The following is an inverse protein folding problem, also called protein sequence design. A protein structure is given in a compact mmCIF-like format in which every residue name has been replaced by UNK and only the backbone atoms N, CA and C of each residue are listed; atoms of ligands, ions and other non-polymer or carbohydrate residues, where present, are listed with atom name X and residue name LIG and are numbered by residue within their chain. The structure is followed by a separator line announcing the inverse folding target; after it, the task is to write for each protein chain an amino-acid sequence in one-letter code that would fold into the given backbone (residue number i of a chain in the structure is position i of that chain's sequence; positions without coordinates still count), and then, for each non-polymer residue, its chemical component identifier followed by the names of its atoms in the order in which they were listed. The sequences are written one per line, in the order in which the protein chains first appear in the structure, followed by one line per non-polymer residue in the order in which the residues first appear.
data_IF_328527507671
#
_entry.id   IF_328527507671
#
_cell.length_a   1.000
_cell.length_b   1.000
_cell.length_c   1.000
_cell.angle_alpha   90.00
_cell.angle_beta   90.00
_cell.angle_gamma   90.00
#
_symmetry.space_group_name_H-M   'P 1'
#
loop_
_entity.id
_entity.type
_entity.pdbx_description
1 polymer ?
#
# COMPACT_ATOMS: atom_id res chain seq x y z
N UNK A 1 16.26 29.90 7.97
CA UNK A 1 15.16 29.44 7.50
C UNK A 1 14.28 27.94 7.30
N UNK A 2 14.71 27.33 6.46
CA UNK A 2 14.58 25.76 6.62
C UNK A 2 15.55 25.08 7.54
N UNK A 3 16.76 25.29 7.41
CA UNK A 3 17.33 24.99 8.83
C UNK A 3 16.61 24.73 10.12
N UNK A 4 15.67 26.21 10.03
CA UNK A 4 15.46 26.45 11.37
C UNK A 4 13.92 25.80 11.77
N UNK A 5 13.37 25.76 10.54
CA UNK A 5 12.14 24.61 10.69
C UNK A 5 12.24 22.90 10.92
N UNK A 6 13.59 22.98 10.41
CA UNK A 6 13.75 21.52 10.24
C UNK A 6 14.53 21.17 12.07
N UNK A 7 15.00 21.83 12.71
CA UNK A 7 15.90 22.63 13.70
C UNK A 7 14.67 22.51 14.95
N UNK A 8 13.52 23.01 15.02
CA UNK A 8 12.03 23.02 15.42
C UNK A 8 11.71 21.60 15.57
N UNK A 9 11.93 20.50 14.37
CA UNK A 9 10.98 19.50 14.19
C UNK A 9 12.13 18.64 14.86
N UNK A 10 13.57 19.11 14.87
CA UNK A 10 14.13 18.25 15.91
C UNK A 10 14.06 18.41 17.12
N UNK A 11 14.09 19.38 17.73
CA UNK A 11 14.12 19.99 18.97
C UNK A 11 12.45 19.13 19.67
N UNK A 12 11.47 19.27 19.04
CA UNK A 12 10.05 18.45 19.62
C UNK A 12 9.88 16.97 19.49
N UNK A 13 10.87 16.13 18.57
CA UNK A 13 11.06 14.81 18.69
C UNK A 13 12.13 14.39 19.09
N UNK A 14 12.21 12.63 20.13
CA UNK A 14 12.79 12.00 20.57
C UNK A 14 13.59 11.23 19.97
N UNK A 15 14.75 11.19 19.41
CA UNK A 15 15.71 10.20 18.97
C UNK A 15 16.10 9.50 19.37
N UNK A 16 16.13 8.11 20.00
CA UNK A 16 17.11 7.11 20.73
C UNK A 16 18.01 6.47 19.73
N UNK A 17 17.88 6.75 18.71
CA UNK A 17 19.15 6.41 17.91
C UNK A 17 19.25 6.98 17.08
N UNK A 18 19.80 8.69 17.49
CA UNK A 18 20.98 9.98 17.25
C UNK A 18 20.23 9.75 15.74
N UNK A 19 19.21 10.00 15.03
CA UNK A 19 18.81 9.64 13.39
C UNK A 19 19.44 10.61 12.77
N UNK A 20 19.15 11.78 14.15
CA UNK A 20 19.07 13.73 13.94
C UNK A 20 20.72 14.25 14.52
N UNK A 21 21.32 13.10 14.56
CA UNK A 21 22.85 13.82 15.34
C UNK A 21 23.00 15.21 14.67
N UNK A 22 22.97 14.53 12.79
CA UNK A 22 23.75 15.43 11.93
C UNK A 22 23.33 17.05 11.77
N UNK A 23 21.86 17.59 12.36
CA UNK A 23 20.98 18.51 12.17
C UNK A 23 21.42 19.83 13.09
N UNK A 24 22.65 19.84 12.33
CA UNK A 24 23.32 20.98 13.03
C UNK A 24 23.07 22.44 12.92
N UNK A 25 22.40 23.27 14.22
CA UNK A 25 21.75 24.63 13.45
C UNK A 25 22.61 25.82 13.27
N UNK A 26 23.86 25.24 13.80
CA UNK A 26 24.96 26.42 13.58
C UNK A 26 25.27 26.54 12.01
N UNK A 27 24.85 25.35 10.99
CA UNK A 27 25.47 25.20 9.95
C UNK A 27 23.96 26.08 9.03
N UNK A 28 24.70 27.13 8.10
CA UNK A 28 23.86 27.69 7.37
C UNK A 28 22.98 27.01 6.70
N UNK A 29 23.36 26.28 5.79
CA UNK A 29 22.54 25.16 4.97
C UNK A 29 22.16 23.73 5.84
N UNK A 30 20.74 23.15 5.55
CA UNK A 30 20.34 21.62 5.79
C UNK A 30 21.12 20.62 5.16
N UNK A 31 21.42 21.10 3.79
CA UNK A 31 21.63 20.37 2.79
C UNK A 31 22.98 19.06 2.97
N UNK A 32 23.45 19.42 3.90
CA UNK A 32 24.64 18.42 4.83
C UNK A 32 23.84 17.49 5.32
N UNK A 33 22.94 17.94 6.02
CA UNK A 33 22.19 16.86 7.14
C UNK A 33 21.95 15.87 6.34
N UNK A 34 22.26 14.10 6.83
CA UNK A 34 21.88 13.34 6.86
C UNK A 34 20.23 13.06 7.03
N UNK A 35 19.24 12.21 6.12
CA UNK A 35 18.22 12.36 5.87
C UNK A 35 17.46 13.54 4.82
N UNK A 36 18.18 14.97 4.53
CA UNK A 36 18.02 15.77 4.62
C UNK A 36 18.41 15.58 2.71
N UNK A 37 17.67 15.90 1.72
CA UNK A 37 18.15 15.98 0.33
C UNK A 37 17.58 17.84 -0.34
N UNK A 38 18.36 18.25 -0.66
CA UNK A 38 18.52 19.30 -1.95
C UNK A 38 18.60 19.36 -3.06
N UNK A 39 17.48 20.46 -3.89
CA UNK A 39 18.13 20.49 -5.09
C UNK A 39 19.27 21.35 -5.60
N UNK A 40 19.29 21.93 -6.88
CA UNK A 40 21.01 22.53 -7.15
C UNK A 40 20.42 24.10 -6.32
N UNK A 41 19.58 24.73 -5.78
CA UNK A 41 19.37 25.74 -5.49
C UNK A 41 19.78 25.66 -3.92
N UNK A 42 19.85 24.44 -3.59
CA UNK A 42 20.24 24.35 -2.00
C UNK A 42 19.08 25.14 -1.24
N UNK A 43 17.90 24.48 -1.85
CA UNK A 43 16.80 24.45 -0.91
C UNK A 43 16.26 22.72 -0.99
N UNK A 44 15.33 22.50 0.25
CA UNK A 44 15.03 20.91 0.58
C UNK A 44 13.66 20.85 -0.03
N UNK A 45 14.04 19.34 -1.07
CA UNK A 45 12.77 18.65 -1.82
C UNK A 45 12.85 17.59 -0.86
N UNK A 46 13.60 16.87 -0.11
CA UNK A 46 13.16 15.43 0.36
C UNK A 46 13.68 16.03 1.82
N UNK A 47 12.87 14.84 3.06
CA UNK A 47 13.33 14.64 4.91
C UNK A 47 12.37 13.22 4.12
N UNK A 48 13.59 12.48 4.70
CA UNK A 48 13.34 10.92 4.64
C UNK A 48 13.55 10.14 6.48
N UNK A 49 12.56 10.13 7.23
CA UNK A 49 13.00 9.79 8.44
C UNK A 49 12.00 8.62 8.62
N UNK A 50 11.85 7.51 7.62
CA UNK A 50 11.11 6.38 7.80
C UNK A 50 11.67 5.38 8.80
N UNK A 51 10.97 5.05 9.65
CA UNK A 51 11.77 3.53 10.41
C UNK A 51 12.76 3.85 11.35
N UNK A 52 12.62 5.22 11.43
CA UNK A 52 13.74 6.00 12.77
C UNK A 52 13.35 5.88 14.01
N UNK A 53 12.21 4.81 14.54
CA UNK A 53 11.58 5.37 16.15
C UNK A 53 11.71 5.83 16.72
N UNK A 54 11.50 7.25 15.88
CA UNK A 54 11.28 8.32 16.67
C UNK A 54 10.08 8.76 17.02
N UNK A 55 9.83 9.50 18.10
CA UNK A 55 8.68 9.97 18.85
C UNK A 55 8.76 11.11 19.57
N UNK A 56 7.51 11.93 20.19
CA UNK A 56 7.10 13.24 19.80
C UNK A 56 6.18 13.82 19.05
N UNK A 57 6.14 14.82 18.64
CA UNK A 57 5.00 15.98 17.75
C UNK A 57 5.59 16.50 16.34
N UNK A 58 5.19 16.19 15.53
CA UNK A 58 5.27 17.27 14.28
C UNK A 58 5.20 19.04 14.74
N UNK A 59 5.91 19.84 13.81
CA UNK A 59 5.55 21.44 14.32
C UNK A 59 4.76 22.02 12.64
N UNK A 60 4.91 22.78 13.17
CA UNK A 60 3.88 23.88 12.27
C UNK A 60 4.96 24.64 11.39
N UNK A 61 5.95 24.98 11.82
CA UNK A 61 7.16 25.48 10.99
C UNK A 61 8.05 24.37 9.94
N UNK A 62 7.43 23.13 9.71
CA UNK A 62 7.42 22.30 8.68
C UNK A 62 6.59 22.79 7.25
N UNK A 63 5.56 23.46 7.54
CA UNK A 63 4.88 24.10 6.49
C UNK A 63 5.67 25.53 5.95
N UNK A 64 6.75 25.81 6.10
CA UNK A 64 8.09 26.86 5.55
C UNK A 64 9.00 25.98 4.52
N UNK A 65 9.15 24.49 4.39
CA UNK A 65 9.79 24.05 3.44
C UNK A 65 9.13 24.25 2.26
N UNK A 66 9.48 24.85 0.86
CA UNK A 66 8.16 25.53 0.18
C UNK A 66 8.74 24.48 -1.48
N UNK A 67 9.63 24.03 -1.23
CA UNK A 67 9.94 23.26 -2.06
C UNK A 67 9.92 22.18 -1.98
N UNK A 68 9.57 21.68 -0.43
CA UNK A 68 9.73 20.42 -0.32
C UNK A 68 8.69 19.34 -1.54
N UNK A 69 9.24 17.82 -1.43
CA UNK A 69 8.48 17.27 -2.42
C UNK A 69 7.96 16.03 -1.76
N UNK A 70 8.77 15.41 -0.76
CA UNK A 70 8.46 13.68 -0.32
C UNK A 70 8.81 14.49 1.44
N UNK A 71 7.68 13.81 2.19
CA UNK A 71 8.63 13.90 3.23
C UNK A 71 7.86 12.85 3.81
N UNK A 72 8.71 12.07 4.29
CA UNK A 72 8.86 10.34 4.42
C UNK A 72 9.09 10.23 6.24
N UNK A 73 7.54 10.16 6.86
CA UNK A 73 7.74 9.97 8.48
C UNK A 73 7.09 8.65 8.62
N UNK A 74 7.04 7.97 8.00
CA UNK A 74 6.14 6.65 8.22
C UNK A 74 6.96 5.80 9.04
N UNK A 75 6.80 4.91 9.89
CA UNK A 75 6.94 3.79 10.56
C UNK A 75 7.67 4.15 11.78
N UNK A 76 7.30 4.99 12.62
CA UNK A 76 7.70 5.51 13.91
C UNK A 76 6.70 5.74 14.89
N UNK A 77 7.46 6.49 16.40
CA UNK A 77 6.26 6.31 17.01
C UNK A 77 5.80 8.05 17.80
N UNK A 78 5.52 8.71 16.63
CA UNK A 78 5.07 10.03 16.03
C UNK A 78 3.75 10.26 17.01
N UNK A 79 2.95 11.04 17.53
CA UNK A 79 2.05 11.20 18.42
C UNK A 79 1.85 12.84 17.72
N UNK A 80 0.20 13.13 18.72
CA UNK A 80 -0.01 14.33 18.16
C UNK A 80 -0.73 14.57 17.04
N UNK A 81 -1.43 15.87 16.79
CA UNK A 81 -2.18 16.44 15.40
C UNK A 81 -1.43 16.54 14.28
N UNK A 82 -1.81 16.56 13.40
CA UNK A 82 -1.05 16.81 12.19
C UNK A 82 -1.34 18.16 11.64
N UNK A 83 -0.43 19.27 11.67
CA UNK A 83 -0.25 20.65 11.53
C UNK A 83 -0.69 20.84 10.30
N UNK A 84 -2.05 21.76 10.40
CA UNK A 84 -2.20 22.65 9.58
C UNK A 84 -1.97 22.74 8.55
N UNK A 85 -0.22 23.94 8.82
CA UNK A 85 0.84 24.29 7.90
C UNK A 85 1.59 23.31 6.70
N UNK A 86 0.91 22.44 6.88
CA UNK A 86 1.84 21.57 5.81
C UNK A 86 0.67 21.31 4.38
N UNK A 87 -0.43 22.21 4.63
CA UNK A 87 -0.95 22.30 3.54
C UNK A 87 -0.63 23.67 2.40
N UNK A 88 0.72 24.14 3.27
CA UNK A 88 1.38 25.49 2.61
C UNK A 88 2.71 24.84 1.93
N UNK A 89 3.22 23.57 1.87
CA UNK A 89 3.41 22.76 0.75
C UNK A 89 3.16 22.43 -0.48
N UNK A 90 2.71 23.85 -1.15
CA UNK A 90 2.31 22.98 -2.41
C UNK A 90 2.81 22.61 -3.92
N UNK A 91 4.44 22.07 -3.60
CA UNK A 91 4.84 21.19 -4.43
C UNK A 91 5.28 19.56 -3.95
N UNK A 92 4.37 20.02 -3.00
CA UNK A 92 4.29 18.05 -1.81
C UNK A 92 3.78 17.37 -2.80
N UNK A 93 4.65 16.11 -3.10
CA UNK A 93 4.07 14.87 -4.41
C UNK A 93 3.82 13.40 -3.67
N UNK A 94 4.42 13.25 -2.31
CA UNK A 94 4.58 12.38 -0.97
C UNK A 94 4.12 12.99 0.03
N UNK A 95 3.40 12.47 0.92
CA UNK A 95 3.12 12.51 2.45
C UNK A 95 2.98 11.35 3.08
N UNK A 96 3.75 10.51 3.47
CA UNK A 96 3.91 9.22 3.98
C UNK A 96 3.78 9.53 5.75
N UNK A 97 3.04 9.31 6.37
CA UNK A 97 2.79 9.33 7.99
C UNK A 97 2.27 7.97 8.29
N UNK A 98 1.89 6.83 7.63
CA UNK A 98 1.52 5.88 8.45
C UNK A 98 2.15 4.81 8.88
N UNK A 99 2.14 4.19 9.79
CA UNK A 99 2.72 3.41 11.33
C UNK A 99 3.17 3.97 11.95
N UNK A 100 2.44 5.82 12.29
CA UNK A 100 2.70 6.27 13.61
C UNK A 100 1.55 6.37 14.51
N UNK A 101 1.57 7.36 15.27
CA UNK A 101 0.55 7.48 16.52
C UNK A 101 -0.30 8.95 16.68
N UNK A 102 -0.13 9.09 15.11
CA UNK A 102 -1.26 10.58 15.33
C UNK A 102 -2.48 10.61 15.53
N UNK A 103 -2.94 11.44 16.21
CA UNK A 103 -4.39 11.85 16.13
C UNK A 103 -4.82 12.87 15.97
N UNK A 104 -6.06 12.93 16.10
CA UNK A 104 -6.94 14.47 15.83
C UNK A 104 -7.37 14.47 14.02
N UNK A 105 -8.01 15.18 13.91
CA UNK A 105 -8.62 14.87 12.36
C UNK A 105 -7.70 15.03 11.60
N UNK A 106 -7.80 15.16 10.62
CA UNK A 106 -7.03 15.48 9.08
C UNK A 106 -6.82 17.28 8.44
N UNK A 107 -5.97 17.99 8.58
CA UNK A 107 -6.59 19.06 8.41
C UNK A 107 -7.03 19.38 7.00
N UNK A 108 -8.21 20.43 6.84
CA UNK A 108 -8.30 20.79 5.57
C UNK A 108 -7.43 21.63 4.23
N UNK A 109 -6.49 21.79 5.05
CA UNK A 109 -5.31 22.31 4.16
C UNK A 109 -4.74 21.88 3.65
N UNK A 110 -4.53 20.24 3.72
CA UNK A 110 -4.42 19.33 2.61
C UNK A 110 -4.89 19.21 1.40
N UNK A 111 -6.16 19.71 1.49
CA UNK A 111 -6.91 20.15 0.18
C UNK A 111 -6.26 20.94 -1.14
N UNK A 112 -5.18 21.79 -0.52
CA UNK A 112 -4.75 22.76 -0.77
C UNK A 112 -3.57 22.28 -1.75
N UNK A 113 -3.11 21.04 -1.48
CA UNK A 113 -1.60 19.56 -2.54
C UNK A 113 -2.16 19.39 -3.49
N UNK A 114 -2.30 20.21 -4.68
CA UNK A 114 -2.31 20.10 -6.01
C UNK A 114 -1.91 19.27 -6.69
N UNK A 115 -0.07 18.68 -6.29
CA UNK A 115 0.63 17.78 -6.82
C UNK A 115 0.53 16.84 -6.21
N UNK A 116 -0.12 16.52 -4.68
CA UNK A 116 -0.33 15.33 -4.26
C UNK A 116 -0.39 14.04 -4.91
N UNK A 117 0.52 13.33 -4.86
CA UNK A 117 -0.04 11.80 -5.47
C UNK A 117 -0.44 10.51 -4.39
N UNK A 118 0.78 10.85 -3.65
CA UNK A 118 0.65 9.65 -2.33
C UNK A 118 0.38 10.24 -1.16
N UNK A 119 -0.98 9.86 -0.34
CA UNK A 119 -1.16 10.21 0.94
C UNK A 119 -1.36 8.71 1.70
N UNK A 120 -0.86 8.54 2.55
CA UNK A 120 -1.21 7.14 3.81
C UNK A 120 -0.81 7.73 5.34
N UNK A 121 -2.40 7.54 5.97
CA UNK A 121 -2.78 8.19 6.91
C UNK A 121 -3.92 8.04 7.22
N UNK A 122 -4.31 8.73 8.76
CA UNK A 122 -5.07 8.65 9.49
C UNK A 122 -7.07 9.30 9.25
N UNK A 123 -7.56 9.64 9.83
CA UNK A 123 -9.16 9.72 9.48
C UNK A 123 -9.25 10.80 8.39
N UNK A 124 -10.36 10.44 7.42
CA UNK A 124 -10.34 11.08 6.57
C UNK A 124 -11.45 12.53 6.30
N UNK A 125 -10.85 13.15 6.13
CA UNK A 125 -11.51 14.77 6.13
C UNK A 125 -12.34 14.92 4.85
N UNK A 126 -13.42 15.18 4.31
CA UNK A 126 -14.32 15.41 2.97
C UNK A 126 -13.87 16.23 2.04
N UNK A 127 -12.41 17.22 2.87
CA UNK A 127 -11.86 17.93 1.78
C UNK A 127 -10.77 17.35 0.74
N UNK A 128 -10.66 15.91 1.02
CA UNK A 128 -9.37 15.79 0.45
C UNK A 128 -10.22 14.80 -0.78
N UNK A 129 -11.64 15.00 -1.01
CA UNK A 129 -12.13 14.42 -2.71
C UNK A 129 -11.98 15.75 -3.37
N UNK A 130 -11.39 17.06 -3.41
CA UNK A 130 -10.74 18.12 -3.79
C UNK A 130 -9.98 18.08 -4.60
N UNK A 131 -8.65 17.50 -3.83
CA UNK A 131 -7.63 16.92 -4.89
C UNK A 131 -7.72 15.88 -5.95
N UNK A 132 -7.52 16.63 -7.59
CA UNK A 132 -8.41 15.74 -8.16
C UNK A 132 -6.69 14.94 -8.82
N UNK A 133 -5.23 15.23 -8.42
CA UNK A 133 -4.48 14.69 -8.44
C UNK A 133 -4.09 13.09 -7.65
N UNK A 134 -4.71 12.88 -7.24
CA UNK A 134 -4.59 11.65 -6.10
C UNK A 134 -4.41 10.89 -6.77
N UNK A 135 -3.62 9.55 -7.12
CA UNK A 135 -3.79 8.40 -8.02
C UNK A 135 -3.64 7.33 -7.36
N UNK A 136 -2.43 7.47 -5.92
CA UNK A 136 -2.93 5.72 -4.96
C UNK A 136 -3.31 6.30 -4.01
N UNK A 137 -4.31 6.19 -2.91
CA UNK A 137 -4.87 6.51 -1.52
C UNK A 137 -4.84 5.15 -1.10
N UNK A 138 -4.14 5.29 -0.16
CA UNK A 138 -4.10 3.70 1.01
C UNK A 138 -4.02 4.19 2.44
N UNK A 139 -5.30 4.26 3.73
CA UNK A 139 -5.86 4.64 4.36
C UNK A 139 -6.28 3.33 5.27
N UNK A 140 -5.92 1.94 4.60
CA UNK A 140 -6.04 1.00 5.46
C UNK A 140 -5.08 0.56 6.84
N UNK A 141 -5.73 -0.17 7.86
CA UNK A 141 -5.16 -0.82 8.74
C UNK A 141 -4.39 0.56 9.53
N UNK A 142 -5.95 1.00 9.64
CA UNK A 142 -6.19 2.38 10.82
C UNK A 142 -7.18 2.76 11.76
N UNK A 143 -7.16 3.77 12.70
CA UNK A 143 -8.24 3.42 13.72
C UNK A 143 -9.27 4.23 13.13
N UNK A 144 -9.63 4.35 12.11
CA UNK A 144 -10.92 5.55 11.45
C UNK A 144 -12.24 5.08 11.78
N UNK A 145 -12.67 6.16 11.42
CA UNK A 145 -14.73 5.90 11.83
C UNK A 145 -14.72 7.29 11.32
N UNK A 146 -16.13 7.25 10.83
CA UNK A 146 -17.24 8.23 9.94
C UNK A 146 -17.28 7.49 8.85
N UNK A 147 -17.98 8.40 8.10
CA UNK A 147 -18.04 8.47 6.43
C UNK A 147 -16.98 8.88 5.21
N UNK A 148 -16.76 7.99 4.66
CA UNK A 148 -16.09 7.70 3.73
C UNK A 148 -16.57 8.28 2.35
N UNK A 149 -15.99 9.75 1.87
CA UNK A 149 -16.87 10.38 1.05
C UNK A 149 -16.41 9.50 -0.13
N UNK A 150 -17.57 9.70 -1.58
CA UNK A 150 -18.00 8.60 -2.70
C UNK A 150 -17.50 9.16 -4.05
N UNK A 151 -17.67 11.21 -3.39
CA UNK A 151 -17.66 12.06 -4.88
C UNK A 151 -15.78 12.48 -4.96
N UNK A 152 -16.06 13.86 -5.84
CA UNK A 152 -14.10 13.95 -6.52
C UNK A 152 -13.46 12.57 -6.66
N UNK A 153 -12.40 12.93 -5.94
CA UNK A 153 -11.02 12.13 -6.46
C UNK A 153 -11.36 10.93 -5.55
N UNK A 154 -12.44 10.43 -4.79
CA UNK A 154 -12.79 9.43 -3.56
C UNK A 154 -13.16 8.41 -4.69
N UNK A 155 -14.33 8.89 -5.74
CA UNK A 155 -14.38 8.28 -6.51
C UNK A 155 -13.92 7.08 -7.44
N UNK A 156 -12.40 6.88 -7.45
CA UNK A 156 -11.82 6.57 -8.40
C UNK A 156 -10.87 5.19 -7.28
N UNK A 157 -11.02 5.23 -6.02
CA UNK A 157 -10.49 4.18 -5.05
C UNK A 157 -11.80 3.27 -4.84
N UNK A 158 -10.83 1.94 -4.13
CA UNK A 158 -11.53 1.31 -4.10
C UNK A 158 -11.74 0.59 -2.48
N UNK A 159 -12.20 0.00 -2.19
CA UNK A 159 -12.61 -0.67 -0.77
C UNK A 159 -11.44 -0.81 0.21
N UNK A 160 -10.16 -1.37 -0.74
CA UNK A 160 -9.13 -1.97 -0.15
C UNK A 160 -8.10 -0.82 0.71
N UNK A 161 -8.34 0.58 0.01
CA UNK A 161 -7.54 1.52 -0.04
C UNK A 161 -8.15 2.13 1.68
N UNK A 162 -9.64 1.28 2.19
CA UNK A 162 -9.79 1.86 3.73
C UNK A 162 -10.05 0.29 4.23
N UNK A 163 -9.58 -0.93 3.75
CA UNK A 163 -10.03 -1.96 4.83
C UNK A 163 -9.17 -1.74 5.84
N UNK A 164 -9.73 -2.58 7.01
CA UNK A 164 -9.02 -2.70 8.20
C UNK A 164 -9.14 -1.94 9.19
N UNK A 165 -9.99 -1.24 9.34
CA UNK A 165 -10.65 0.84 10.16
C UNK A 165 -11.51 0.12 11.06
N UNK A 166 -11.29 0.90 12.12
CA UNK A 166 -12.34 0.96 13.18
C UNK A 166 -13.51 0.71 12.91
N UNK A 167 -14.78 1.96 12.51
CA UNK A 167 -15.52 2.04 11.67
C UNK A 167 -15.84 3.00 10.85
N UNK A 168 -15.42 2.81 9.60
CA UNK A 168 -15.47 3.53 8.30
C UNK A 168 -16.77 2.76 7.72
N UNK A 169 -17.76 3.76 7.29
CA UNK A 169 -18.69 3.46 6.82
C UNK A 169 -19.22 4.43 4.95
N UNK A 170 -20.34 3.76 4.12
CA UNK A 170 -20.65 4.39 3.22
C UNK A 170 -20.03 3.69 1.64
N UNK A 171 -20.73 4.39 0.65
CA UNK A 171 -20.59 3.23 -0.32
C UNK A 171 -19.60 3.10 -0.78
N UNK A 172 -18.07 3.81 -0.57
CA UNK A 172 -16.94 3.03 -0.81
C UNK A 172 -16.10 1.99 -0.42
N UNK A 173 -16.68 1.80 1.14
CA UNK A 173 -16.27 0.72 1.86
C UNK A 173 -17.19 -0.04 1.64
N UNK A 174 -18.62 -0.42 0.89
CA UNK A 174 -19.46 -1.59 0.56
C UNK A 174 -19.71 -1.63 2.52
N UNK A 175 -19.85 -1.09 3.27
CA UNK A 175 -20.37 -0.74 4.66
C UNK A 175 -21.22 0.07 4.72
N UNK A 176 -22.65 -0.05 5.05
CA UNK A 176 -23.47 1.33 5.05
C UNK A 176 -23.63 1.78 6.16
N UNK A 177 -23.15 2.92 6.53
CA UNK A 177 -23.30 3.36 7.89
C UNK A 177 -24.66 3.75 8.71
N UNK A 178 -24.66 3.54 10.06
CA UNK A 178 -25.42 3.54 10.67
C UNK A 178 -26.74 4.23 11.31
N UNK A 179 -28.34 3.50 10.58
CA UNK A 179 -29.21 4.45 10.29
C UNK A 179 -29.52 4.46 8.59
N UNK A 180 -28.66 4.45 7.68
CA UNK A 180 -28.58 4.39 6.63
C UNK A 180 -29.48 2.67 6.13
N UNK A 181 -30.22 3.20 4.82
CA UNK A 181 -31.08 2.24 4.30
C UNK A 181 -29.55 0.83 3.38
N UNK A 182 -29.33 -0.17 3.61
CA UNK A 182 -28.61 -1.10 2.90
C UNK A 182 -28.47 -0.81 1.61
N UNK A 183 -27.48 -0.98 0.94
CA UNK A 183 -27.25 -0.43 -0.26
C UNK A 183 -28.47 -1.79 -1.66
N UNK A 184 -29.02 -1.30 -2.55
CA UNK A 184 -29.37 -1.67 -3.35
C UNK A 184 -28.37 -3.07 -4.35
N UNK A 185 -29.52 -3.75 -3.99
CA UNK A 185 -28.74 -4.75 -4.75
C UNK A 185 -28.43 -4.56 -6.22
N UNK A 186 -27.48 -5.13 -6.71
CA UNK A 186 -26.91 -4.57 -7.99
C UNK A 186 -28.34 -5.12 -9.28
N UNK A 187 -28.56 -4.36 -10.07
CA UNK A 187 -29.29 -4.32 -10.97
C UNK A 187 -29.12 -6.06 -11.63
N UNK A 188 -30.01 -6.96 -11.80
CA UNK A 188 -29.96 -8.26 -12.58
C UNK A 188 -29.50 -8.20 -14.04
N UNK A 189 -28.08 -8.64 -13.87
CA UNK A 189 -27.15 -8.98 -15.63
C UNK A 189 -28.24 -8.81 -16.43
N UNK A 190 -28.61 -8.45 -17.55
CA UNK A 190 -29.86 -8.44 -18.12
C UNK A 190 -27.99 -8.56 -19.49
N UNK A 191 -27.96 -10.01 -19.97
CA UNK A 191 -27.39 -10.24 -21.30
C UNK A 191 -27.25 -9.32 -22.16
N UNK A 192 -26.90 -8.53 -23.09
CA UNK A 192 -26.86 -8.44 -24.55
C UNK A 192 -27.49 -9.26 -25.51
N UNK A 193 -28.29 -8.58 -26.36
CA UNK A 193 -29.16 -9.67 -27.29
C UNK A 193 -28.18 -9.90 -27.78
N UNK A 194 -28.47 -11.35 -29.12
CA UNK A 194 -27.55 -11.93 -29.73
C UNK A 194 -27.30 -11.38 -31.04
N UNK A 195 -26.55 -10.81 -31.25
CA UNK A 195 -26.26 -10.56 -32.73
C UNK A 195 -26.38 -11.22 -34.05
N UNK A 196 -27.75 -11.17 -34.25
CA UNK A 196 -28.05 -12.09 -35.86
C UNK A 196 -27.38 -11.56 -36.61
N UNK A 197 -26.33 -12.44 -37.53
CA UNK A 197 -26.13 -12.60 -38.62
C UNK A 197 -27.28 -12.74 -39.80
N UNK A 198 -27.18 -12.26 -40.97
CA UNK A 198 -28.14 -12.75 -41.99
C UNK A 198 -28.29 -13.98 -42.33
N UNK A 199 -28.99 -14.55 -42.47
CA UNK A 199 -29.58 -15.81 -42.59
C UNK A 199 -29.75 -16.03 -43.87
N UNK A 200 -29.21 -17.18 -44.39
CA UNK A 200 -29.22 -17.88 -45.89
C UNK A 200 -29.98 -18.66 -45.63
N UNK A 201 -31.58 -19.07 -45.71
CA UNK A 201 -32.73 -19.05 -45.63
C UNK A 201 -32.40 -21.40 -45.96
N UNK A 202 -33.33 -21.91 -45.41
CA UNK A 202 -34.35 -22.91 -46.12
C UNK A 202 -34.93 -23.35 -44.96
N UNK A 203 -36.40 -23.87 -45.00
CA UNK A 203 -37.16 -24.53 -44.40
C UNK A 203 -37.76 -25.51 -44.31
N UNK A 204 -37.31 -25.89 -43.35
CA UNK A 204 -38.27 -27.39 -42.90
C UNK A 204 -38.47 -27.84 -41.33
N UNK A 205 -39.97 -27.52 -41.00
CA UNK A 205 -40.69 -29.02 -39.73
C UNK A 205 -39.95 -29.50 -38.21
N UNK A 206 -40.60 -29.18 -37.84
CA UNK A 206 -40.49 -29.58 -36.30
C UNK A 206 -40.31 -31.16 -35.89
N UNK A 207 -39.93 -31.83 -34.96
CA UNK A 207 -40.10 -32.78 -34.47
C UNK A 207 -39.41 -32.60 -33.34
N UNK A 208 -40.24 -32.66 -32.40
CA UNK A 208 -40.42 -32.92 -30.79
C UNK A 208 -39.79 -33.82 -30.17
N UNK A 209 -39.47 -33.97 -29.28
CA UNK A 209 -39.21 -34.63 -28.29
C UNK A 209 -38.03 -35.96 -28.16
N UNK A 210 -37.56 -34.96 -27.44
CA UNK A 210 -36.55 -36.39 -26.10
C UNK A 210 -35.09 -36.38 -26.30
N UNK A 211 -34.30 -35.77 -26.05
CA UNK A 211 -32.44 -35.95 -25.82
C UNK A 211 -33.02 -34.98 -24.50
N UNK A 212 -33.11 -34.43 -23.54
CA UNK A 212 -32.96 -33.44 -22.65
C UNK A 212 -32.68 -33.97 -20.97
N UNK A 213 -31.51 -34.72 -21.24
CA UNK A 213 -30.98 -35.70 -20.26
C UNK A 213 -29.41 -35.73 -20.25
N UNK A 214 -28.78 -35.70 -21.51
CA UNK A 214 -27.79 -36.24 -21.91
C UNK A 214 -26.91 -34.63 -21.28
N UNK A 215 -26.70 -33.22 -22.44
CA UNK A 215 -26.15 -32.68 -22.58
C UNK A 215 -26.26 -31.51 -21.08
N UNK A 216 -27.36 -31.82 -20.56
CA UNK A 216 -26.78 -30.91 -19.22
C UNK A 216 -25.65 -31.02 -18.11
N UNK A 217 -25.91 -32.33 -17.62
CA UNK A 217 -24.53 -32.61 -17.10
C UNK A 217 -23.08 -32.85 -17.80
N UNK A 218 -22.59 -32.60 -18.95
CA UNK A 218 -21.52 -32.40 -19.56
C UNK A 218 -20.84 -30.70 -19.74
N UNK A 219 -22.39 -29.89 -19.35
CA UNK A 219 -21.64 -28.58 -19.20
C UNK A 219 -21.93 -28.13 -17.80
N UNK A 220 -22.97 -28.44 -17.16
CA UNK A 220 -23.38 -28.06 -15.59
C UNK A 220 -21.89 -28.38 -14.43
N UNK A 221 -21.67 -29.84 -14.79
CA UNK A 221 -20.62 -30.55 -13.62
C UNK A 221 -19.42 -29.54 -13.77
N UNK A 222 -18.41 -28.61 -15.03
CA UNK A 222 -17.75 -28.46 -15.20
C UNK A 222 -17.99 -27.00 -14.66
N UNK A 223 -19.22 -26.56 -15.39
CA UNK A 223 -19.23 -25.09 -14.50
C UNK A 223 -19.61 -24.71 -12.78
N UNK A 224 -20.61 -25.71 -12.40
CA UNK A 224 -19.83 -25.91 -10.92
C UNK A 224 -19.53 -26.43 -10.24
N UNK A 225 -18.43 -26.80 -10.93
CA UNK A 225 -16.86 -27.50 -10.76
C UNK A 225 -15.89 -26.06 -10.37
N UNK A 226 -16.41 -25.30 -11.97
CA UNK A 226 -15.54 -24.11 -11.66
C UNK A 226 -16.19 -22.97 -10.97
N UNK A 227 -17.48 -22.55 -10.80
CA UNK A 227 -17.93 -21.93 -9.87
C UNK A 227 -17.31 -22.06 -8.39
N UNK A 228 -17.48 -23.59 -8.18
CA UNK A 228 -17.12 -23.71 -6.65
C UNK A 228 -15.33 -23.71 -6.34
N UNK A 229 -14.92 -23.90 -7.38
CA UNK A 229 -13.53 -23.68 -7.34
C UNK A 229 -13.11 -21.68 -7.16
N UNK A 230 -14.22 -20.68 -8.09
CA UNK A 230 -13.82 -19.32 -8.04
C UNK A 230 -14.70 -18.87 -6.87
N UNK A 231 -15.58 -19.89 -6.15
CA UNK A 231 -15.71 -19.48 -4.24
C UNK A 231 -14.62 -19.82 -3.87
N UNK A 232 -13.89 -20.53 -3.66
CA UNK A 232 -13.13 -21.09 -3.11
C UNK A 232 -11.99 -20.47 -2.89
N UNK A 233 -11.62 -19.38 -4.40
CA UNK A 233 -10.46 -18.50 -4.07
C UNK A 233 -11.33 -16.91 -3.39
N UNK A 234 -10.71 -16.54 -2.23
CA UNK A 234 -11.49 -14.84 -2.05
C UNK A 234 -10.64 -14.20 -3.27
N UNK A 235 -11.61 -13.32 -4.18
CA UNK A 235 -10.71 -12.32 -4.39
C UNK A 235 -9.44 -11.40 -4.19
N UNK A 236 -8.79 -12.25 -3.64
CA UNK A 236 -7.04 -11.38 -3.12
C UNK A 236 -6.75 -10.99 -4.85
N UNK A 237 -7.30 -9.90 -5.19
CA UNK A 237 -6.73 -9.42 -6.57
C UNK A 237 -5.34 -8.81 -5.76
N UNK A 238 -4.29 -9.69 -5.33
CA UNK A 238 -3.46 -9.36 -5.29
C UNK A 238 -2.66 -10.00 -6.78
N UNK A 239 -2.14 -8.84 -7.33
CA UNK A 239 -1.46 -9.26 -8.47
C UNK A 239 -0.43 -10.38 -8.26
N UNK A 240 -0.59 -11.65 -8.36
CA UNK A 240 0.42 -12.46 -8.11
C UNK A 240 1.19 -12.37 -9.07
N UNK A 241 2.41 -11.44 -8.93
CA UNK A 241 3.65 -10.85 -9.67
C UNK A 241 4.62 -12.04 -9.49
N UNK A 242 4.84 -12.85 -8.50
CA UNK A 242 5.51 -14.07 -8.23
C UNK A 242 5.55 -15.11 -9.70
N UNK A 243 3.52 -15.44 -9.90
CA UNK A 243 3.13 -16.00 -10.56
C UNK A 243 3.05 -15.91 -12.52
N UNK A 244 3.20 -14.33 -12.20
CA UNK A 244 2.98 -13.29 -13.29
C UNK A 244 4.50 -13.76 -14.13
N UNK A 245 5.48 -13.27 -14.00
CA UNK A 245 7.04 -13.72 -13.51
C UNK A 245 7.14 -15.13 -14.27
N UNK A 246 6.41 -16.03 -13.65
CA UNK A 246 6.82 -17.75 -14.03
C UNK A 246 6.09 -17.73 -15.52
N UNK A 247 4.82 -17.39 -15.50
CA UNK A 247 4.50 -17.76 -16.57
C UNK A 247 4.70 -16.65 -18.09
N UNK A 248 6.04 -15.48 -17.90
CA UNK A 248 6.53 -14.77 -18.66
C UNK A 248 5.23 -13.85 -19.08
N UNK A 249 4.51 -13.32 -18.17
CA UNK A 249 3.46 -12.09 -18.81
C UNK A 249 4.00 -10.42 -18.04
N UNK A 250 5.05 -10.56 -18.52
CA UNK A 250 5.90 -9.13 -18.08
C UNK A 250 5.05 -8.10 -18.79
N UNK A 251 4.47 -7.89 -19.75
CA UNK A 251 3.54 -6.78 -20.29
C UNK A 251 2.33 -6.54 -19.62
N UNK A 252 2.05 -7.31 -18.34
CA UNK A 252 1.26 -6.80 -17.50
C UNK A 252 1.57 -6.54 -16.06
N UNK A 253 3.11 -6.64 -15.88
CA UNK A 253 3.30 -5.69 -14.39
C UNK A 253 4.39 -4.66 -15.04
N UNK A 254 4.37 -4.37 -16.41
CA UNK A 254 5.42 -3.19 -16.88
C UNK A 254 4.33 -1.79 -16.80
N UNK A 255 4.88 -0.36 -17.02
CA UNK A 255 3.99 0.35 -17.33
C UNK A 255 3.62 0.64 -18.98
N UNK A 256 2.06 0.32 -19.42
CA UNK A 256 1.44 0.67 -20.72
C UNK A 256 2.37 1.83 -21.66
N UNK A 257 2.79 2.79 -21.16
CA UNK A 257 3.44 3.93 -21.65
C UNK A 257 4.67 3.07 -22.52
N UNK A 258 5.16 2.61 -21.61
CA UNK A 258 6.81 1.88 -22.39
C UNK A 258 6.64 1.21 -23.52
N UNK A 259 5.29 1.00 -24.33
CA UNK A 259 5.18 0.29 -25.64
C UNK A 259 5.55 -0.43 -25.86
N UNK A 260 6.45 -1.72 -24.95
CA UNK A 260 7.61 -2.20 -25.21
C UNK A 260 9.00 -2.27 -25.41
N UNK A 261 9.53 -0.84 -25.16
CA UNK A 261 10.82 0.08 -24.71
C UNK A 261 11.61 -0.02 -23.66
N UNK A 262 11.65 -1.67 -23.03
CA UNK A 262 12.10 -2.29 -22.38
C UNK A 262 13.02 -3.68 -22.42
N UNK A 263 14.18 -3.90 -21.36
CA UNK A 263 15.07 -5.16 -21.68
C UNK A 263 14.48 -5.91 -20.54
N UNK A 264 13.64 -6.75 -21.58
CA UNK A 264 13.10 -7.99 -20.46
C UNK A 264 13.72 -8.22 -18.98
N UNK A 265 14.91 -8.94 -19.08
CA UNK A 265 15.69 -9.33 -18.65
C UNK A 265 16.42 -8.77 -17.34
N UNK A 266 16.45 -6.90 -17.76
CA UNK A 266 16.40 -6.15 -16.71
C UNK A 266 15.11 -5.78 -15.69
N UNK A 267 13.68 -6.04 -16.14
CA UNK A 267 13.05 -5.87 -15.64
C UNK A 267 12.49 -6.95 -15.21
N UNK A 268 12.97 -8.57 -15.31
CA UNK A 268 12.86 -9.19 -15.12
C UNK A 268 13.63 -9.14 -13.34
N UNK A 269 14.86 -9.25 -13.76
CA UNK A 269 15.63 -9.03 -12.08
C UNK A 269 15.60 -7.92 -11.67
N UNK A 270 14.81 -6.72 -11.74
CA UNK A 270 14.26 -5.91 -11.32
C UNK A 270 12.93 -6.01 -9.93
N UNK A 271 12.20 -6.80 -10.58
CA UNK A 271 11.07 -7.66 -9.78
C UNK A 271 11.44 -8.20 -9.16
N UNK A 272 12.66 -9.21 -9.43
CA UNK A 272 12.86 -10.10 -8.24
C UNK A 272 13.51 -9.69 -7.30
N UNK A 273 14.48 -8.22 -6.96
CA UNK A 273 14.82 -7.39 -6.02
C UNK A 273 13.96 -6.73 -5.52
N UNK A 274 12.62 -6.24 -6.07
CA UNK A 274 12.30 -5.82 -5.52
C UNK A 274 10.59 -6.70 -4.75
N UNK A 275 11.06 -7.91 -5.18
CA UNK A 275 9.95 -8.94 -4.22
C UNK A 275 10.60 -9.51 -2.98
N UNK A 276 12.22 -9.74 -3.37
CA UNK A 276 13.01 -9.35 -2.24
C UNK A 276 13.01 -8.50 -1.39
N UNK A 277 13.11 -7.34 -1.68
CA UNK A 277 12.88 -5.96 -0.73
C UNK A 277 11.86 -5.82 0.15
N UNK A 278 10.11 -6.22 -0.57
CA UNK A 278 8.61 -5.86 -0.24
C UNK A 278 8.85 -7.36 0.75
N UNK A 279 9.13 -8.20 1.53
CA UNK A 279 8.94 -9.26 2.42
C UNK A 279 8.32 -8.85 3.80
N UNK A 280 7.13 -9.44 3.60
CA UNK A 280 6.79 -9.12 5.20
C UNK A 280 6.98 -8.68 6.51
N UNK A 281 8.07 -9.34 6.49
CA UNK A 281 9.24 -9.52 7.61
C UNK A 281 10.15 -8.66 7.78
N UNK A 282 10.97 -7.65 8.61
CA UNK A 282 12.03 -7.12 8.12
C UNK A 282 13.26 -7.85 8.65
N UNK A 283 13.21 -8.73 8.77
CA UNK A 283 14.12 -9.77 9.48
C UNK A 283 14.28 -10.69 8.22
N UNK A 284 13.53 -11.08 6.95
CA UNK A 284 13.37 -11.84 6.05
C UNK A 284 13.82 -10.63 4.69
N UNK A 285 14.45 -9.33 4.74
CA UNK A 285 14.49 -8.27 3.60
C UNK A 285 16.09 -8.49 3.52
N UNK A 286 16.54 -8.12 2.47
CA UNK A 286 18.18 -8.33 2.28
C UNK A 286 18.77 -6.78 2.65
N UNK A 287 19.77 -6.90 3.12
CA UNK A 287 20.22 -5.52 3.46
C UNK A 287 20.83 -4.30 2.20
N UNK A 288 20.94 -3.67 2.05
CA UNK A 288 21.26 -2.25 0.96
C UNK A 288 22.66 -2.89 0.03
N UNK A 289 23.56 -3.35 0.89
CA UNK A 289 25.08 -3.97 0.90
C UNK A 289 24.46 -5.31 -0.20
N UNK A 290 23.79 -6.57 -0.04
CA UNK A 290 23.37 -7.36 -0.73
C UNK A 290 22.76 -6.67 -1.99
N UNK A 291 21.25 -5.92 -1.87
CA UNK A 291 20.41 -5.93 -2.91
C UNK A 291 21.37 -4.87 -3.80
N UNK A 292 22.41 -4.01 -3.60
CA UNK A 292 23.63 -3.48 -4.52
C UNK A 292 24.03 -4.29 -5.51
N UNK A 293 24.69 -5.70 -4.64
CA UNK A 293 24.95 -7.02 -5.35
C UNK A 293 24.38 -7.64 -6.52
N UNK A 294 22.91 -7.59 -5.86
CA UNK A 294 21.90 -8.59 -6.64
C UNK A 294 21.46 -7.65 -8.23
N UNK A 295 21.45 -6.28 -7.53
CA UNK A 295 21.69 -5.27 -8.94
C UNK A 295 22.73 -5.68 -9.79
N UNK A 296 23.77 -5.45 -9.55
CA UNK A 296 25.35 -6.08 -10.75
C UNK A 296 25.74 -7.22 -10.62
N UNK A 297 24.35 -8.25 -10.33
CA UNK A 297 24.35 -9.43 -11.29
C UNK A 297 25.11 -10.55 -10.19
N UNK A 298 25.24 -10.32 -9.05
CA UNK A 298 25.39 -11.78 -8.25
C UNK A 298 24.46 -11.85 -7.00
N UNK A 299 24.81 -13.08 -6.77
CA UNK A 299 23.93 -14.02 -5.72
C UNK A 299 22.30 -13.44 -6.00
N UNK A 300 21.60 -13.22 -6.80
CA UNK A 300 20.30 -13.47 -7.55
C UNK A 300 19.38 -14.27 -7.86
N UNK A 301 20.18 -15.25 -8.16
CA UNK A 301 19.51 -16.51 -8.86
C UNK A 301 19.74 -17.16 -7.56
N UNK A 302 20.85 -17.64 -6.75
CA UNK A 302 20.28 -18.53 -5.71
C UNK A 302 19.72 -17.77 -4.42
N UNK A 303 19.35 -16.53 -4.28
CA UNK A 303 18.23 -16.21 -2.99
C UNK A 303 16.88 -16.35 -3.73
N UNK A 304 16.90 -16.03 -4.92
CA UNK A 304 15.54 -16.06 -5.25
C UNK A 304 14.70 -17.35 -5.48
N UNK A 305 15.71 -18.42 -5.92
CA UNK A 305 15.41 -19.90 -5.89
C UNK A 305 14.81 -20.04 -3.73
N UNK A 306 15.92 -19.65 -2.85
CA UNK A 306 15.52 -20.08 -1.56
C UNK A 306 14.53 -19.24 -1.12
N UNK A 307 14.10 -17.82 -1.70
CA UNK A 307 12.37 -17.35 -1.31
C UNK A 307 11.59 -18.22 -2.03
N UNK A 308 11.29 -18.70 -3.62
CA UNK A 308 10.58 -19.57 -3.71
C UNK A 308 9.94 -20.88 -3.05
N UNK A 309 10.95 -21.38 -2.63
CA UNK A 309 11.04 -22.48 -1.60
C UNK A 309 10.36 -21.97 0.22
N UNK A 310 10.86 -20.93 0.26
CA UNK A 310 9.63 -20.53 1.52
C UNK A 310 8.76 -19.87 1.02
N UNK A 311 8.45 -19.37 -0.48
CA UNK A 311 7.04 -18.90 -0.48
C UNK A 311 5.81 -20.39 -0.01
N UNK A 312 6.10 -21.39 -1.41
CA UNK A 312 5.70 -23.29 -0.88
C UNK A 312 5.15 -23.07 0.07
N UNK A 313 6.28 -23.06 1.04
CA UNK A 313 5.75 -23.51 2.82
C UNK A 313 4.80 -22.85 3.33
N UNK A 314 4.71 -21.12 3.19
CA UNK A 314 3.88 -20.34 3.86
C UNK A 314 2.40 -20.88 3.16
N UNK A 315 1.84 -21.24 2.03
CA UNK A 315 1.42 -21.40 1.36
C UNK A 315 0.51 -22.86 1.72
N UNK A 316 1.40 -24.18 2.26
CA UNK A 316 0.96 -24.87 2.74
C UNK A 316 0.15 -24.88 4.05
N UNK A 317 0.94 -23.90 4.92
CA UNK A 317 0.59 -23.36 6.31
C UNK A 317 -0.48 -22.92 6.45
N UNK A 318 -1.21 -22.01 5.70
CA UNK A 318 -2.06 -21.12 5.20
C UNK A 318 -3.71 -22.48 5.23
N UNK A 319 -3.41 -23.69 4.24
CA UNK A 319 -4.05 -24.41 4.03
C UNK A 319 -5.00 -25.53 5.34
N UNK A 320 -4.27 -25.26 6.58
CA UNK A 320 -4.22 -25.93 7.30
C UNK A 320 -5.66 -25.48 8.67
N UNK A 321 -6.97 -26.46 8.73
CA UNK A 321 -7.81 -25.85 9.46
C UNK A 321 -7.56 -25.66 10.50
N UNK A 322 -7.49 -24.93 11.18
CA UNK A 322 -7.29 -24.37 12.90
C UNK A 322 -8.66 -24.61 13.66
N UNK A 323 -8.73 -25.92 14.72
CA UNK A 323 -9.66 -25.58 15.34
C UNK A 323 -9.70 -24.72 16.43
N UNK A 324 -10.87 -23.52 16.75
CA UNK A 324 -11.35 -23.28 18.01
C UNK A 324 -9.77 -23.13 19.32
N UNK A 325 -9.37 -22.05 19.99
CA UNK A 325 -9.07 -21.76 21.62
C UNK A 325 -8.69 -20.18 21.68
N UNK A 326 -9.41 -20.06 22.61
CA UNK A 326 -10.04 -18.79 23.90
C UNK A 326 -8.39 -18.27 24.22
N UNK A 327 -8.83 -17.38 24.55
CA UNK A 327 -7.60 -15.75 25.14
C UNK A 327 -6.92 -17.01 26.32
N UNK A 328 -5.63 -16.34 26.53
CA UNK A 328 -5.13 -16.30 28.28
C UNK A 328 -3.83 -15.69 27.83
N UNK A 329 -3.44 -14.00 27.63
CA UNK A 329 -3.09 -13.49 28.97
C UNK A 329 -1.75 -13.71 29.33
N UNK A 330 -0.94 -12.57 29.70
CA UNK A 330 0.63 -12.48 30.01
C UNK A 330 1.96 -12.34 30.01
N UNK A 331 2.71 -11.24 30.14
CA UNK A 331 3.92 -10.94 30.50
C UNK A 331 4.77 -11.69 31.05
N UNK A 332 5.67 -11.59 30.19
CA UNK A 332 7.37 -11.43 30.88
C UNK A 332 7.32 -12.60 32.66
N UNK A 333 8.12 -13.41 32.70
CA UNK A 333 9.22 -13.58 33.36
C UNK A 333 10.27 -14.86 32.91
N UNK A 334 11.70 -14.79 33.43
CA UNK A 334 12.84 -15.45 32.79
C UNK A 334 13.60 -15.64 31.74
N UNK A 335 14.58 -14.67 32.11
CA UNK A 335 15.69 -14.46 31.46
C UNK A 335 16.52 -13.88 32.74
N UNK A 336 17.45 -14.74 33.72
CA UNK A 336 18.11 -13.89 34.50
C UNK A 336 19.41 -13.53 33.57
N UNK A 337 19.78 -12.95 34.50
CA UNK A 337 21.36 -11.92 34.02
C UNK A 337 22.27 -12.92 33.76
N UNK A 338 22.88 -13.38 32.35
CA UNK A 338 24.97 -13.64 32.33
C UNK A 338 25.54 -12.97 32.34
N UNK A 339 25.86 -12.41 33.27
CA UNK A 339 27.49 -11.25 33.14
C UNK A 339 28.23 -12.12 32.39
N UNK A 340 28.62 -11.53 31.44
CA UNK A 340 30.07 -11.52 30.32
C UNK A 340 30.80 -10.19 30.46
N UNK A 341 31.32 -9.42 31.54
CA UNK A 341 32.17 -8.50 31.58
C UNK A 341 33.54 -9.33 32.69
N UNK A 342 34.31 -9.14 31.53
CA UNK A 342 35.92 -9.26 32.23
C UNK A 342 36.78 -8.30 31.25
N UNK A 343 37.99 -8.14 31.85
CA UNK A 343 38.62 -6.76 31.58
C UNK A 343 39.53 -6.45 30.82
N UNK A 344 39.39 -5.53 29.97
CA UNK A 344 40.55 -4.37 29.87
C UNK A 344 39.98 -3.41 28.30
#
# INVERSE_FOLDING_TARGET
MEGDALHNLRTNLQDPNNVLQSWDPTLVNPCTWFHVTCNNDNSVIRVDLGNAALSGTLVPQLGQLKNLQYLELYSNNITGPIPSDLGNLTNLVSLDLYLNRFNGPIPDSLGKLSKLRFLLMGPIPMSLTNITALQVLDLSNNQLSGVVPDNGSFSLFTPISFANNLNLCGPVTGHPCPGSPPFSPPPPFVPPPPISAPGSGSATGAIAGGVAGGAALLFAAPAIAFAWWRRRKPQEFFFDVPGLLKEKKLEMLVDPDLQTNYIEAEVEQLIQVALLCTQGSPMDRPKMSEVVRMLEGDGLAERWDEWQKGEVLRQEVELAPHPNSDWIVDSTENLHAVELSGPR
#
